data_IF_454150459423
#
_entry.id   IF_454150459423
#
_cell.length_a   1.000
_cell.length_b   1.000
_cell.length_c   1.000
_cell.angle_alpha   90.00
_cell.angle_beta   90.00
_cell.angle_gamma   90.00
#
_symmetry.space_group_name_H-M   'P 1'
#
loop_
_entity.id
_entity.type
_entity.pdbx_description
1 polymer ?
#
# COMPACT_ATOMS: atom_id res chain seq x y z
N UNK A 1 -18.66 -5.31 -8.64
CA UNK A 1 -17.89 -5.76 -7.55
C UNK A 1 -16.44 -5.29 -7.71
N UNK A 2 -15.97 -4.18 -6.94
CA UNK A 2 -14.69 -4.22 -7.18
C UNK A 2 -14.01 -5.40 -6.94
N UNK A 3 -12.75 -5.74 -8.09
CA UNK A 3 -12.46 -6.98 -7.88
C UNK A 3 -10.73 -6.60 -7.56
N UNK A 4 -9.84 -7.24 -6.97
CA UNK A 4 -8.62 -7.07 -7.22
C UNK A 4 -7.74 -7.24 -8.51
N UNK A 5 -9.10 -7.48 -9.68
CA UNK A 5 -8.20 -7.56 -10.92
C UNK A 5 -8.70 -6.47 -11.16
N UNK A 6 -9.64 -5.82 -10.98
CA UNK A 6 -9.75 -4.00 -11.35
C UNK A 6 -8.95 -3.23 -10.96
N UNK A 7 -8.52 -3.59 -9.96
CA UNK A 7 -7.08 -2.53 -9.10
C UNK A 7 -5.71 -3.14 -10.03
N UNK A 8 -5.80 -4.14 -9.93
CA UNK A 8 -4.48 -4.00 -10.82
C UNK A 8 -4.56 -3.75 -12.13
N UNK A 9 -5.93 -4.04 -12.87
CA UNK A 9 -5.76 -3.23 -14.46
C UNK A 9 -6.07 -2.09 -14.28
N UNK A 10 -6.34 -0.82 -13.60
CA UNK A 10 -6.29 0.48 -13.11
C UNK A 10 -4.72 0.50 -13.47
N UNK A 11 -4.13 -0.39 -12.39
CA UNK A 11 -2.87 0.24 -12.11
C UNK A 11 -2.06 -0.13 -13.31
N UNK A 12 -2.12 -1.19 -13.89
CA UNK A 12 -1.14 -1.68 -14.68
C UNK A 12 -1.42 -0.53 -16.05
N UNK A 13 -2.67 0.35 -16.25
CA UNK A 13 -2.95 1.19 -17.27
C UNK A 13 -2.32 2.20 -16.78
N UNK A 14 -2.40 3.11 -15.50
CA UNK A 14 -1.30 4.35 -14.99
C UNK A 14 0.18 4.22 -14.82
N UNK A 15 0.37 2.45 -15.06
CA UNK A 15 2.09 2.38 -14.85
C UNK A 15 2.19 2.37 -16.64
N UNK A 16 1.30 1.74 -17.48
CA UNK A 16 2.16 2.25 -18.65
C UNK A 16 1.82 3.39 -19.30
N UNK A 17 1.30 4.03 -18.69
CA UNK A 17 0.91 5.70 -18.75
C UNK A 17 2.36 6.44 -18.20
N UNK A 18 2.88 6.13 -17.18
CA UNK A 18 3.72 6.41 -16.85
C UNK A 18 5.05 6.41 -17.10
N UNK A 19 5.23 5.00 -18.06
CA UNK A 19 6.69 4.63 -18.35
C UNK A 19 7.09 5.24 -19.83
N UNK A 20 5.83 5.57 -20.72
CA UNK A 20 5.94 6.58 -21.50
C UNK A 20 6.23 8.12 -21.43
N UNK A 21 6.85 8.50 -20.21
CA UNK A 21 7.34 9.16 -19.89
C UNK A 21 8.78 9.41 -18.78
N UNK A 22 8.14 8.51 -18.22
CA UNK A 22 9.72 8.29 -16.95
C UNK A 22 10.16 6.80 -17.51
N UNK A 23 11.31 6.36 -17.75
CA UNK A 23 12.19 5.17 -18.26
C UNK A 23 12.60 5.01 -16.95
N UNK A 24 12.07 3.92 -15.85
CA UNK A 24 13.20 2.96 -14.93
C UNK A 24 14.52 2.84 -15.27
N UNK A 25 15.07 2.93 -14.54
CA UNK A 25 16.45 2.35 -14.85
C UNK A 25 16.99 1.54 -14.03
N UNK A 26 16.18 0.83 -13.37
CA UNK A 26 16.61 -0.60 -12.80
C UNK A 26 15.63 -1.10 -12.65
N UNK A 27 15.67 -2.17 -11.62
CA UNK A 27 14.74 -3.32 -11.32
C UNK A 27 13.68 -2.40 -9.86
N UNK A 28 14.71 -1.85 -9.30
CA UNK A 28 14.40 -1.20 -8.27
C UNK A 28 13.08 -0.26 -8.18
N UNK A 29 13.59 0.97 -9.42
CA UNK A 29 13.05 1.86 -10.24
C UNK A 29 11.83 1.32 -10.76
N UNK A 30 11.69 0.08 -11.04
CA UNK A 30 10.12 -0.38 -11.74
C UNK A 30 9.10 -0.58 -10.83
N UNK A 31 9.65 -1.50 -9.67
CA UNK A 31 9.31 -1.74 -8.50
C UNK A 31 8.47 -0.68 -7.98
N UNK A 32 9.54 -0.03 -7.53
CA UNK A 32 9.22 1.99 -6.87
C UNK A 32 8.04 2.53 -7.59
N UNK A 33 8.11 2.74 -8.96
CA UNK A 33 7.09 3.17 -9.70
C UNK A 33 5.56 2.06 -9.88
N UNK A 34 5.89 1.09 -10.09
CA UNK A 34 4.78 0.18 -10.18
C UNK A 34 3.89 0.50 -8.82
N UNK A 35 4.28 0.21 -7.64
CA UNK A 35 3.99 0.15 -6.53
C UNK A 35 3.23 1.75 -5.94
N UNK A 36 3.66 2.87 -6.50
CA UNK A 36 3.69 4.15 -6.25
C UNK A 36 2.24 4.24 -7.17
N UNK A 37 2.20 3.41 -7.94
CA UNK A 37 0.73 3.28 -9.09
C UNK A 37 -0.45 2.34 -8.30
N UNK A 38 0.02 1.66 -7.66
CA UNK A 38 -0.81 0.78 -6.79
C UNK A 38 -1.39 1.44 -5.96
N UNK A 39 -0.49 2.15 -5.65
CA UNK A 39 -1.05 3.02 -3.76
C UNK A 39 -1.85 3.97 -4.27
N UNK A 40 -1.86 4.89 -5.57
CA UNK A 40 -2.79 5.88 -6.41
C UNK A 40 -4.10 5.30 -6.18
N UNK A 41 -4.02 3.77 -6.73
CA UNK A 41 -5.23 3.47 -7.26
C UNK A 41 -6.36 3.18 -6.15
N UNK A 42 -5.68 2.73 -5.10
CA UNK A 42 -6.12 2.03 -4.12
C UNK A 42 -6.61 3.41 -3.14
N UNK A 43 -5.79 5.04 -3.42
CA UNK A 43 -6.11 5.84 -2.74
C UNK A 43 -7.72 6.28 -3.07
N UNK A 44 -7.87 6.33 -4.59
CA UNK A 44 -8.99 6.66 -5.65
C UNK A 44 -9.98 6.08 -5.06
N UNK A 45 -9.94 4.80 -4.69
CA UNK A 45 -10.59 3.71 -4.49
C UNK A 45 -11.43 3.97 -3.01
N UNK A 46 -10.15 4.13 -2.35
CA UNK A 46 -11.01 4.55 -0.58
C UNK A 46 -11.49 6.16 -1.07
N UNK A 47 -11.47 7.12 -1.63
CA UNK A 47 -11.91 8.47 -1.71
C UNK A 47 -13.37 8.37 -2.81
N UNK A 48 -13.62 7.52 -3.16
CA UNK A 48 -14.70 6.96 -4.21
C UNK A 48 -15.67 6.33 -3.34
N UNK A 49 -14.83 5.29 -2.49
CA UNK A 49 -15.91 4.82 -1.65
C UNK A 49 -16.21 5.73 -0.49
N UNK A 50 -15.97 6.28 0.17
CA UNK A 50 -15.77 7.36 1.06
C UNK A 50 -17.16 8.44 0.75
N UNK A 51 -16.73 9.27 -0.47
CA UNK A 51 -17.99 9.64 -1.14
C UNK A 51 -19.22 9.02 -1.25
N UNK A 52 -19.35 8.16 -1.79
CA UNK A 52 -20.59 7.11 -2.24
C UNK A 52 -21.25 6.71 -0.60
N UNK A 53 -20.62 6.68 0.15
CA UNK A 53 -20.84 6.48 2.12
C UNK A 53 -21.73 7.78 2.66
N UNK A 54 -21.04 8.77 1.99
CA UNK A 54 -21.70 10.02 2.55
C UNK A 54 -23.04 10.73 1.90
N UNK A 55 -23.02 9.76 0.55
CA UNK A 55 -24.50 10.21 -0.07
C UNK A 55 -24.88 9.35 -0.07
N UNK A 56 -24.96 8.40 0.66
CA UNK A 56 -25.51 6.80 0.23
C UNK A 56 -26.55 6.18 0.57
N UNK A 57 -27.09 4.96 -0.02
CA UNK A 57 -28.35 4.22 0.26
C UNK A 57 -27.58 3.17 1.40
N UNK A 58 -28.59 2.41 2.08
CA UNK A 58 -27.98 1.71 3.32
C UNK A 58 -27.27 0.66 2.41
N UNK A 59 -27.90 0.22 1.49
CA UNK A 59 -27.37 -0.90 0.74
C UNK A 59 -26.11 -0.98 0.33
N UNK A 60 -25.84 0.79 -0.79
CA UNK A 60 -23.99 1.01 -0.70
C UNK A 60 -23.39 0.45 0.47
N UNK A 61 -23.55 0.90 1.33
CA UNK A 61 -23.46 0.97 3.24
C UNK A 61 -22.87 -0.50 2.91
N UNK A 62 -23.62 -1.25 3.26
CA UNK A 62 -24.05 -2.59 3.21
C UNK A 62 -22.72 -3.65 2.12
N UNK A 63 -22.86 -2.58 1.26
CA UNK A 63 -21.46 -3.28 0.47
C UNK A 63 -20.29 -3.44 0.45
N UNK A 64 -20.18 -1.64 1.00
CA UNK A 64 -18.92 -1.82 1.40
C UNK A 64 -18.46 -2.22 2.88
N UNK A 65 -19.23 -2.36 3.68
CA UNK A 65 -18.86 -2.75 4.87
C UNK A 65 -18.61 -4.50 4.54
N UNK A 66 -19.21 -4.76 3.44
CA UNK A 66 -18.88 -6.53 3.05
C UNK A 66 -17.57 -6.38 2.53
N UNK A 67 -17.13 -5.67 1.69
CA UNK A 67 -15.68 -5.41 1.02
C UNK A 67 -15.05 -5.33 1.94
N UNK A 68 -15.09 -4.82 2.92
CA UNK A 68 -13.94 -4.92 3.79
C UNK A 68 -13.89 -5.99 5.16
N UNK A 69 -15.03 -6.56 4.89
CA UNK A 69 -15.49 -7.99 5.99
C UNK A 69 -14.21 -8.94 5.17
N UNK A 70 -14.82 -9.00 3.99
CA UNK A 70 -14.32 -9.95 2.88
C UNK A 70 -12.69 -10.06 2.66
N UNK A 71 -12.16 -8.90 3.61
CA UNK A 71 -10.48 -9.19 3.39
C UNK A 71 -9.98 -9.04 4.79
N UNK A 72 -9.01 -10.63 5.48
CA UNK A 72 -8.91 -11.20 6.39
C UNK A 72 -8.31 -10.18 7.51
N UNK A 73 -8.32 -10.18 8.14
CA UNK A 73 -7.86 -9.34 9.54
C UNK A 73 -6.60 -10.35 10.12
N UNK A 74 -5.42 -9.80 10.27
CA UNK A 74 -4.61 -10.05 10.59
C UNK A 74 -3.50 -9.09 11.48
N UNK A 75 -2.36 -9.62 12.18
CA UNK A 75 -2.04 -8.56 13.05
C UNK A 75 -1.02 -7.42 11.97
N UNK A 76 -1.42 -7.82 10.57
CA UNK A 76 -0.47 -6.73 9.32
C UNK A 76 -1.37 -6.68 8.98
N UNK A 77 -2.79 -6.85 8.93
CA UNK A 77 -4.38 -6.26 8.06
C UNK A 77 -4.22 -5.04 8.14
N UNK A 78 -4.68 -4.48 7.18
CA UNK A 78 -4.87 -2.92 6.86
C UNK A 78 -6.11 -2.63 7.26
N UNK A 79 -6.03 -0.89 7.64
CA UNK A 79 -6.99 -0.86 8.66
C UNK A 79 -8.49 -1.17 8.25
N UNK A 80 -9.58 -0.93 9.22
CA UNK A 80 -10.99 -1.34 9.12
C UNK A 80 -11.67 -0.44 8.41
N UNK A 81 -11.38 0.83 8.58
CA UNK A 81 -12.46 2.22 8.19
C UNK A 81 -11.53 2.43 7.36
N UNK A 82 -12.47 3.40 6.02
CA UNK A 82 -11.98 3.84 4.71
C UNK A 82 -11.16 4.83 5.14
N UNK A 83 -11.61 5.98 6.56
CA UNK A 83 -10.29 6.74 6.79
C UNK A 83 -8.86 6.38 7.51
N UNK A 84 -8.98 4.94 8.13
CA UNK A 84 -8.01 4.34 8.58
C UNK A 84 -7.09 4.22 7.33
N UNK A 85 -8.08 3.24 5.92
CA UNK A 85 -7.47 2.55 4.99
C UNK A 85 -6.46 3.92 3.82
N UNK A 86 -7.12 5.29 3.95
CA UNK A 86 -6.38 6.36 3.35
C UNK A 86 -5.21 6.79 3.58
N UNK A 87 -5.48 7.04 5.44
CA UNK A 87 -4.30 7.17 6.26
C UNK A 87 -3.39 6.04 6.24
N UNK A 88 -3.94 5.22 5.81
CA UNK A 88 -2.56 4.46 5.66
C UNK A 88 -1.73 4.00 4.88
N UNK A 89 -2.03 4.54 3.12
CA UNK A 89 -1.34 4.65 2.17
C UNK A 89 -0.41 5.92 2.05
N UNK A 90 -1.17 6.37 2.66
CA UNK A 90 -0.75 8.02 2.83
C UNK A 90 0.11 8.59 3.75
N UNK A 91 0.35 7.28 4.61
CA UNK A 91 1.13 7.46 5.81
C UNK A 91 2.05 7.08 4.81
N UNK A 92 2.11 5.62 4.16
CA UNK A 92 3.39 4.77 3.32
C UNK A 92 4.06 5.78 2.77
N UNK A 93 3.12 6.41 1.87
CA UNK A 93 3.67 7.20 1.10
C UNK A 93 4.63 8.65 1.37
N UNK A 94 4.43 8.76 2.72
CA UNK A 94 5.15 9.66 3.15
C UNK A 94 6.80 9.29 3.88
N UNK A 95 6.65 8.36 3.35
CA UNK A 95 8.24 7.37 4.50
C UNK A 95 9.35 7.62 4.27
N UNK A 96 10.05 7.61 4.64
CA UNK A 96 11.60 7.85 3.88
C UNK A 96 11.93 6.45 3.02
N UNK A 97 12.97 7.21 1.67
CA UNK A 97 13.06 6.77 0.41
C UNK A 97 13.11 5.00 0.78
N UNK A 98 13.34 4.63 1.43
CA UNK A 98 14.20 3.06 1.84
C UNK A 98 13.24 2.29 2.62
N UNK A 99 12.58 3.10 3.59
CA UNK A 99 11.70 2.54 4.19
C UNK A 99 10.55 2.42 3.36
N UNK A 100 10.03 3.27 2.32
CA UNK A 100 9.04 3.51 1.59
C UNK A 100 9.17 2.26 0.60
N UNK A 101 10.59 2.14 0.24
CA UNK A 101 10.83 1.01 -0.98
C UNK A 101 10.72 -0.22 -0.51
N UNK A 102 10.79 -0.52 1.12
CA UNK A 102 10.19 -2.08 1.78
C UNK A 102 9.45 -2.22 1.66
N UNK A 103 8.13 -0.91 1.86
CA UNK A 103 6.53 -1.50 1.58
C UNK A 103 6.70 -1.87 0.28
N UNK A 104 7.22 -1.14 -0.88
CA UNK A 104 7.11 -0.90 -1.87
C UNK A 104 7.26 -2.85 -2.47
N UNK A 105 8.23 -3.42 -1.89
CA UNK A 105 8.25 -4.32 -2.25
C UNK A 105 8.11 -5.61 -1.46
N UNK A 106 8.28 -5.83 -0.23
CA UNK A 106 7.17 -6.50 1.22
C UNK A 106 6.27 -6.34 1.15
N UNK A 107 5.26 -5.55 0.60
CA UNK A 107 3.88 -5.15 0.96
C UNK A 107 3.38 -4.77 -0.03
N UNK A 108 3.32 -4.57 -1.10
CA UNK A 108 2.44 -3.86 -2.15
C UNK A 108 2.59 -5.17 -3.88
N UNK A 109 4.23 -5.53 -3.23
CA UNK A 109 4.57 -6.25 -4.47
C UNK A 109 4.45 -7.67 -4.08
N UNK A 110 4.84 -8.36 -2.70
CA UNK A 110 4.55 -9.45 -2.33
C UNK A 110 5.78 -10.05 -2.44
N UNK A 111 7.15 -9.63 -2.42
CA UNK A 111 8.50 -10.19 -2.17
C UNK A 111 9.01 -10.64 -1.43
N UNK A 112 9.89 -11.34 -1.43
CA UNK A 112 10.21 -12.09 -0.26
C UNK A 112 11.41 -11.22 0.38
N UNK A 113 11.60 -11.20 1.47
CA UNK A 113 12.96 -10.36 2.43
C UNK A 113 13.89 -10.59 1.46
N UNK A 114 14.30 -12.11 1.14
CA UNK A 114 15.45 -11.76 0.08
C UNK A 114 15.53 -11.33 -0.95
N UNK A 115 14.63 -11.45 -1.57
CA UNK A 115 14.48 -10.94 -3.32
C UNK A 115 14.40 -9.22 -2.71
N UNK A 116 13.90 -8.87 -1.54
CA UNK A 116 14.11 -7.36 -2.01
C UNK A 116 15.02 -6.95 -1.55
N UNK A 117 16.20 -7.42 -0.71
CA UNK A 117 17.69 -7.53 -0.14
C UNK A 117 18.00 -7.81 -1.73
N UNK A 118 18.49 -8.42 -2.50
CA UNK A 118 19.01 -8.54 -3.90
C UNK A 118 18.74 -7.09 -4.87
N UNK A 119 17.10 -6.87 -5.00
CA UNK A 119 16.86 -5.52 -5.46
C UNK A 119 17.41 -4.47 -4.99
N UNK A 120 17.20 -4.43 -3.88
CA UNK A 120 17.63 -3.05 -2.69
C UNK A 120 19.69 -2.99 -3.15
N UNK A 121 19.77 -4.63 -3.41
CA UNK A 121 21.37 -4.07 -2.64
C UNK A 121 21.41 -4.03 -1.34
N UNK A 122 21.21 -4.56 -0.46
CA UNK A 122 21.71 -4.05 0.72
C UNK A 122 21.30 -5.38 1.53
N UNK A 123 22.21 -5.78 3.07
CA UNK A 123 22.69 -7.23 3.44
C UNK A 123 21.29 -7.08 3.88
N UNK A 124 21.00 -8.49 4.36
CA UNK A 124 19.48 -9.02 5.17
C UNK A 124 19.76 -8.19 6.38
N UNK A 125 21.07 -8.12 7.47
CA UNK A 125 20.61 -7.10 8.90
C UNK A 125 20.44 -6.19 8.39
N UNK A 126 20.73 -5.22 7.40
CA UNK A 126 20.11 -3.95 7.40
C UNK A 126 18.79 -3.81 6.68
N UNK A 127 18.47 -4.69 5.90
CA UNK A 127 17.01 -4.88 5.45
C UNK A 127 15.88 -4.90 6.76
N UNK A 128 16.29 -5.84 7.57
CA UNK A 128 15.43 -6.44 8.63
C UNK A 128 15.46 -5.22 9.73
N UNK A 129 16.73 -4.13 9.75
CA UNK A 129 16.61 -3.37 11.00
C UNK A 129 15.31 -2.16 9.97
N UNK A 130 15.47 -2.01 8.73
CA UNK A 130 15.08 -0.82 8.51
C UNK A 130 13.37 -1.23 8.17
N UNK A 131 13.23 -2.32 8.25
CA UNK A 131 11.78 -3.22 7.93
C UNK A 131 11.25 -2.46 9.35
N UNK A 132 11.81 -3.29 10.22
CA UNK A 132 11.20 -2.83 11.61
C UNK A 132 11.21 -1.28 11.86
N UNK A 133 12.00 -0.38 11.64
CA UNK A 133 11.93 0.73 11.89
C UNK A 133 10.89 1.39 11.16
N UNK A 134 10.37 0.91 9.68
CA UNK A 134 9.53 1.50 8.95
C UNK A 134 8.14 0.98 9.74
N UNK A 135 7.52 -0.12 10.17
CA UNK A 135 6.71 -0.58 10.91
C UNK A 135 6.38 -0.35 11.89
N UNK A 136 7.42 0.73 12.94
CA UNK A 136 7.26 1.07 14.01
C UNK A 136 6.75 2.55 13.84
N UNK A 137 7.24 3.28 12.93
CA UNK A 137 6.72 4.60 12.31
C UNK A 137 5.24 4.60 11.75
N UNK A 138 5.02 3.84 10.95
CA UNK A 138 3.83 3.45 10.50
C UNK A 138 2.59 3.18 11.94
N UNK A 139 3.30 2.02 12.59
CA UNK A 139 2.09 2.40 14.13
C UNK A 139 2.06 3.11 14.70
N UNK A 140 3.16 4.28 14.99
CA UNK A 140 3.21 5.61 15.07
C UNK A 140 2.15 6.78 14.62
N UNK A 141 2.57 6.87 13.78
CA UNK A 141 1.46 7.69 12.53
C UNK A 141 0.18 7.28 12.48
N UNK A 142 -0.57 5.92 12.90
CA UNK A 142 -1.56 5.46 12.30
C UNK A 142 -2.22 5.54 13.85
N UNK A 143 -1.67 5.00 14.97
CA UNK A 143 -2.20 4.72 16.61
C UNK A 143 -1.31 5.75 17.51
N UNK A 144 -0.59 6.78 17.00
CA UNK A 144 -0.07 7.25 18.24
C UNK A 144 0.46 6.69 19.24
N UNK A 145 0.67 6.09 19.52
CA UNK A 145 2.14 5.17 20.54
C UNK A 145 2.77 3.43 19.70
N UNK A 146 3.87 3.80 20.39
CA UNK A 146 4.71 2.47 19.96
C UNK A 146 3.94 1.00 20.11
N UNK A 147 4.13 0.40 19.45
CA UNK A 147 4.02 -0.75 18.91
C UNK A 147 4.78 -2.26 20.47
N UNK A 148 4.26 -2.55 20.79
CA UNK A 148 4.64 -3.56 22.11
C UNK A 148 6.13 -4.48 21.64
N UNK A 149 7.14 -4.36 21.96
CA UNK A 149 7.88 -5.07 22.27
C UNK A 149 8.73 -5.02 20.90
#
# INVERSE_FOLDING_TARGET
LEETDDILQKALIRLNKAMETIQPGSVAEFFALASQQIRWVLLDLGQEMGKLRENESVEFRMYSDKFLFDHPKDDSSPPESLLEWEHFHKTIQGLPEIEKSLFDLLYYQGLTQEEASEILNIPMRSLKRYWRNAKVKLYEKLHGEMPPG
#
